data_IF_653086378297
#
_entry.id   IF_653086378297
#
_cell.length_a   1.000
_cell.length_b   1.000
_cell.length_c   1.000
_cell.angle_alpha   90.00
_cell.angle_beta   90.00
_cell.angle_gamma   90.00
#
_symmetry.space_group_name_H-M   'P 1'
#
loop_
_entity.id
_entity.type
_entity.pdbx_description
1 polymer ?
#
# COMPACT_ATOMS: atom_id res chain seq x y z
N UNK A 1 2.24 -5.30 24.60
CA UNK A 1 1.70 -5.77 23.75
C UNK A 1 2.21 -5.68 22.92
N UNK A 2 2.96 -5.36 21.73
CA UNK A 2 3.71 -5.91 20.16
C UNK A 2 4.93 -6.92 20.75
N UNK A 3 5.45 -6.80 21.71
CA UNK A 3 6.80 -7.21 21.90
C UNK A 3 6.12 -8.92 22.42
N UNK A 4 5.27 -8.80 22.93
CA UNK A 4 4.65 -10.06 23.37
C UNK A 4 3.64 -10.87 21.58
N UNK A 5 3.17 -9.84 21.44
CA UNK A 5 2.52 -10.35 20.12
C UNK A 5 3.92 -10.86 19.15
N UNK A 6 4.69 -10.55 19.11
CA UNK A 6 6.05 -10.59 18.16
C UNK A 6 6.84 -11.86 18.58
N UNK A 7 6.68 -11.87 20.35
CA UNK A 7 7.39 -13.19 21.17
C UNK A 7 6.61 -14.32 20.97
N UNK A 8 5.28 -14.38 21.13
CA UNK A 8 4.14 -14.98 20.90
C UNK A 8 4.14 -15.85 19.43
N UNK A 9 3.95 -15.07 18.63
CA UNK A 9 3.60 -15.38 16.86
C UNK A 9 5.37 -16.23 16.83
N UNK A 10 6.14 -15.23 17.14
CA UNK A 10 7.59 -16.40 16.70
C UNK A 10 7.21 -17.77 17.17
N UNK A 11 6.96 -18.05 18.35
CA UNK A 11 7.19 -19.37 18.78
C UNK A 11 6.14 -20.16 18.62
N UNK A 12 5.00 -19.54 17.43
CA UNK A 12 3.97 -20.24 16.86
C UNK A 12 2.86 -20.49 17.97
N UNK A 13 2.72 -19.69 18.52
CA UNK A 13 1.36 -19.58 19.82
C UNK A 13 -0.01 -19.29 19.19
N UNK A 14 -0.81 -20.04 19.00
CA UNK A 14 -2.28 -19.67 18.64
C UNK A 14 -2.70 -18.48 19.55
N UNK A 15 -2.43 -17.96 20.38
CA UNK A 15 -2.42 -16.78 21.53
C UNK A 15 -1.76 -15.42 21.20
N UNK A 16 -0.72 -15.86 20.00
CA UNK A 16 -0.26 -14.81 19.46
C UNK A 16 -0.89 -13.88 18.37
N UNK A 17 -1.45 -15.02 17.59
CA UNK A 17 -2.15 -14.89 16.10
C UNK A 17 -3.38 -14.01 16.82
N UNK A 18 -4.53 -14.58 18.06
CA UNK A 18 -5.57 -14.02 18.84
C UNK A 18 -5.19 -12.26 18.98
N UNK A 19 -3.92 -12.10 19.88
CA UNK A 19 -3.60 -10.98 20.09
C UNK A 19 -3.27 -10.12 18.94
N UNK A 20 -2.92 -10.52 17.62
CA UNK A 20 -2.55 -9.56 16.61
C UNK A 20 -3.59 -9.25 15.95
N UNK A 21 -4.83 -10.14 16.20
CA UNK A 21 -6.09 -10.39 15.36
C UNK A 21 -6.67 -8.76 16.52
N UNK A 22 -6.57 -9.73 17.55
CA UNK A 22 -7.17 -8.24 18.39
C UNK A 22 -7.08 -6.25 18.18
N UNK A 23 -5.86 -6.43 18.21
CA UNK A 23 -5.24 -5.41 18.06
C UNK A 23 -5.00 -5.08 16.93
N UNK A 24 -4.81 -5.66 15.71
CA UNK A 24 -4.25 -4.90 14.15
C UNK A 24 -5.54 -5.32 13.38
N UNK A 25 -6.86 -6.15 13.52
CA UNK A 25 -7.99 -5.48 12.52
C UNK A 25 -8.19 -4.70 11.96
N UNK A 26 -8.80 -3.94 12.94
CA UNK A 26 -8.54 -2.46 12.38
C UNK A 26 -8.02 -1.97 11.07
N UNK A 27 -6.86 -2.00 11.68
CA UNK A 27 -5.70 -1.14 10.69
C UNK A 27 -5.77 -1.91 9.78
N UNK A 28 -5.88 -3.34 9.44
CA UNK A 28 -5.66 -4.01 8.66
C UNK A 28 -6.71 -3.93 7.64
N UNK A 29 -7.68 -3.98 8.26
CA UNK A 29 -9.43 -3.66 7.31
C UNK A 29 -9.18 -2.68 6.92
N UNK A 30 -8.75 -1.32 7.23
CA UNK A 30 -8.85 -0.28 6.73
C UNK A 30 -7.80 -0.32 5.66
N UNK A 31 -6.70 -0.78 5.94
CA UNK A 31 -5.44 -0.44 4.72
C UNK A 31 -5.98 -1.59 3.08
N UNK A 32 -6.76 -2.72 3.32
CA UNK A 32 -7.08 -3.45 2.58
C UNK A 32 -8.75 -2.80 1.85
N UNK A 33 -9.17 -2.45 2.36
CA UNK A 33 -10.69 -0.94 2.52
C UNK A 33 -10.18 -0.63 1.36
N UNK A 34 -9.11 0.20 2.06
CA UNK A 34 -8.34 1.23 1.02
C UNK A 34 -7.95 1.09 -0.26
N UNK A 35 -7.17 0.19 -0.14
CA UNK A 35 -6.55 -0.21 -1.55
C UNK A 35 -7.06 -1.33 -2.64
N UNK A 36 -8.11 -2.22 -2.20
CA UNK A 36 -9.11 -3.10 -2.64
C UNK A 36 -10.52 -2.45 -2.87
N UNK A 37 -11.00 -0.50 -3.00
CA UNK A 37 -12.56 -0.38 -2.95
C UNK A 37 -13.21 -0.91 -3.96
N UNK A 38 -12.29 -1.32 -4.81
CA UNK A 38 -13.36 -1.38 -6.30
C UNK A 38 -13.62 -3.36 -6.38
N UNK A 39 -12.86 -3.83 -5.29
CA UNK A 39 -13.12 -5.28 -5.26
C UNK A 39 -13.23 -5.74 -4.01
N UNK A 40 -14.45 -5.02 -3.95
CA UNK A 40 -15.07 -5.87 -1.97
C UNK A 40 -15.46 -7.24 -1.77
N UNK A 41 -15.39 -7.78 -2.74
CA UNK A 41 -15.57 -9.60 -2.87
C UNK A 41 -14.18 -10.30 -2.80
N UNK A 42 -13.02 -9.22 -2.20
CA UNK A 42 -11.48 -10.22 -2.05
C UNK A 42 -11.40 -9.34 -0.78
N UNK A 43 -11.96 -8.90 -0.24
CA UNK A 43 -11.68 -8.33 1.22
C UNK A 43 -10.94 -9.10 1.80
N UNK A 44 -12.10 -9.93 2.46
CA UNK A 44 -11.84 -11.44 3.43
C UNK A 44 -10.58 -12.14 3.16
N UNK A 45 -10.54 -12.48 1.70
CA UNK A 45 -9.43 -13.03 1.19
C UNK A 45 -8.05 -12.72 1.73
N UNK A 46 -7.96 -11.59 0.79
CA UNK A 46 -6.74 -10.44 1.02
C UNK A 46 -6.36 -10.24 2.99
N UNK A 47 -7.33 -10.14 3.77
CA UNK A 47 -7.05 -10.10 5.24
C UNK A 47 -6.74 -11.35 5.65
N UNK A 48 -7.55 -12.37 5.29
CA UNK A 48 -6.39 -13.59 6.26
C UNK A 48 -5.05 -14.06 5.15
N UNK A 49 -5.08 -13.81 4.29
CA UNK A 49 -3.54 -13.70 3.46
C UNK A 49 -2.41 -12.57 3.93
N UNK A 50 -3.47 -11.55 4.52
CA UNK A 50 -2.31 -10.70 5.13
C UNK A 50 -1.74 -11.33 6.88
N UNK A 51 -2.87 -11.82 7.44
CA UNK A 51 -2.05 -12.60 8.53
C UNK A 51 -1.57 -13.68 8.56
N UNK A 52 -2.01 -14.89 7.64
CA UNK A 52 -1.27 -15.52 7.06
C UNK A 52 0.57 -15.40 6.86
N UNK A 53 0.70 -14.07 6.17
CA UNK A 53 1.95 -13.89 5.88
C UNK A 53 2.67 -13.05 7.25
N UNK A 54 2.00 -12.17 7.93
CA UNK A 54 2.30 -12.07 9.19
C UNK A 54 2.67 -12.94 9.75
N UNK A 55 2.50 -14.24 10.11
CA UNK A 55 2.77 -15.62 10.37
C UNK A 55 3.69 -16.02 10.26
N UNK A 56 3.82 -16.67 8.77
CA UNK A 56 5.10 -16.77 8.31
C UNK A 56 6.43 -16.23 8.36
N UNK A 57 6.54 -14.81 8.55
CA UNK A 57 7.55 -14.09 7.81
C UNK A 57 7.96 -13.67 9.19
N UNK A 58 6.78 -13.52 10.69
CA UNK A 58 7.59 -12.72 11.59
C UNK A 58 8.48 -12.55 12.09
N UNK A 59 9.78 -13.71 11.69
CA UNK A 59 11.03 -13.69 12.20
C UNK A 59 11.45 -12.67 11.06
N UNK A 60 11.30 -12.02 9.84
CA UNK A 60 11.94 -11.28 9.28
C UNK A 60 11.88 -9.59 9.47
N UNK A 61 11.15 -9.82 10.96
CA UNK A 61 10.88 -8.27 11.70
C UNK A 61 12.23 -8.09 12.35
N UNK A 62 12.77 -6.56 11.81
CA UNK A 62 13.72 -6.32 12.81
C UNK A 62 13.44 -5.30 13.70
N UNK A 63 12.90 -5.92 14.58
CA UNK A 63 12.50 -4.77 16.02
C UNK A 63 13.33 -3.22 16.30
N UNK A 64 14.45 -3.65 16.08
CA UNK A 64 15.45 -2.04 15.82
C UNK A 64 15.69 -1.25 15.32
N UNK A 65 15.05 -1.61 13.77
CA UNK A 65 14.43 -0.81 12.65
C UNK A 65 13.65 -0.33 12.38
N UNK A 66 12.53 -0.95 12.91
CA UNK A 66 10.94 -0.50 12.75
C UNK A 66 10.10 -1.16 14.02
N UNK A 67 9.01 -0.25 14.07
CA UNK A 67 7.90 -0.73 14.95
C UNK A 67 6.80 -1.50 14.23
N UNK A 68 6.16 -2.56 14.74
CA UNK A 68 5.44 -3.87 14.81
C UNK A 68 4.37 -3.17 13.84
N UNK A 69 3.85 -2.35 14.02
CA UNK A 69 2.57 -1.61 13.85
C UNK A 69 3.19 -1.07 11.93
N UNK A 70 4.15 -0.45 11.77
CA UNK A 70 4.30 -0.13 10.31
C UNK A 70 4.92 -1.23 10.09
N UNK A 71 5.44 -2.85 9.76
CA UNK A 71 5.71 -3.66 9.29
C UNK A 71 4.50 -4.53 9.21
N UNK A 72 3.35 -4.44 9.91
CA UNK A 72 2.33 -5.31 9.26
C UNK A 72 1.41 -4.06 8.54
N UNK A 73 1.23 -2.82 8.74
CA UNK A 73 0.54 -1.95 7.91
C UNK A 73 1.50 -2.23 6.47
N UNK A 74 2.62 -2.07 5.92
CA UNK A 74 3.43 -2.46 4.94
C UNK A 74 3.15 -3.65 4.27
N UNK A 75 3.24 -4.90 4.98
CA UNK A 75 2.04 -6.16 4.92
C UNK A 75 1.06 -6.13 4.06
N UNK A 76 0.00 -5.29 4.78
CA UNK A 76 -1.08 -5.39 4.55
C UNK A 76 -1.57 -4.34 2.90
N UNK A 77 -0.53 -3.26 2.88
CA UNK A 77 -0.73 -2.27 1.36
C UNK A 77 0.18 -3.02 0.45
N UNK A 78 1.06 -3.89 0.62
CA UNK A 78 1.53 -4.81 -0.56
C UNK A 78 0.53 -5.70 -0.66
N UNK A 79 -0.06 -6.66 0.12
CA UNK A 79 -0.33 -7.70 -0.08
C UNK A 79 -2.17 -7.08 -0.77
N UNK A 80 -2.25 -5.97 -0.69
CA UNK A 80 -4.25 -5.59 -1.25
C UNK A 80 -3.39 -4.83 -2.26
N UNK A 81 -2.48 -4.25 -2.58
CA UNK A 81 -1.45 -4.03 -4.19
C UNK A 81 -1.52 -5.27 -5.09
N UNK A 82 -0.83 -5.90 -4.82
CA UNK A 82 -0.73 -7.85 -5.22
C UNK A 82 -2.52 -8.00 -5.73
N UNK A 83 -3.39 -8.08 -4.67
CA UNK A 83 -4.30 -8.59 -5.38
C UNK A 83 -5.28 -7.41 -6.45
N UNK A 84 -5.31 -5.90 -5.95
CA UNK A 84 -5.56 -5.24 -6.98
C UNK A 84 -5.19 -5.64 -8.53
N UNK A 85 -3.28 -5.57 -8.52
CA UNK A 85 -2.80 -6.07 -9.92
C UNK A 85 -3.51 -7.48 -10.32
N UNK A 86 -3.44 -7.91 -9.46
CA UNK A 86 -4.02 -9.34 -10.50
C UNK A 86 -5.35 -9.75 -10.95
N UNK A 87 -5.93 -8.78 -10.37
CA UNK A 87 -7.64 -9.05 -10.83
C UNK A 87 -7.94 -7.94 -12.13
N UNK A 88 -6.74 -6.92 -11.66
CA UNK A 88 -7.11 -5.76 -12.87
C UNK A 88 -6.59 -6.49 -13.96
N UNK A 89 -5.11 -7.60 -13.91
CA UNK A 89 -5.20 -8.09 -15.33
C UNK A 89 -5.98 -9.30 -15.72
N UNK A 90 -6.53 -9.55 -14.87
CA UNK A 90 -8.11 -10.81 -15.08
C UNK A 90 -8.86 -10.06 -15.97
N UNK A 91 -9.39 -8.61 -15.44
CA UNK A 91 -10.53 -7.54 -16.31
C UNK A 91 -10.09 -7.21 -17.58
N UNK A 92 -8.46 -7.17 -17.79
CA UNK A 92 -8.32 -6.64 -19.12
C UNK A 92 -8.23 -8.25 -19.75
N UNK A 93 -8.25 -9.19 -19.77
CA UNK A 93 -8.35 -10.26 -20.17
C UNK A 93 -9.78 -11.15 -20.69
N UNK A 94 -10.59 -10.32 -19.77
CA UNK A 94 -12.35 -10.62 -20.35
C UNK A 94 -12.87 -10.02 -21.01
N UNK A 95 -13.24 -10.45 -21.98
CA UNK A 95 -13.49 -9.40 -23.13
C UNK A 95 -14.94 -8.71 -22.60
N UNK A 96 -15.14 -7.11 -22.42
CA UNK A 96 -15.45 -6.21 -22.66
C UNK A 96 -17.17 -6.34 -22.73
N UNK A 97 -17.45 -7.39 -23.10
CA UNK A 97 -18.62 -7.78 -23.56
C UNK A 97 -20.22 -7.99 -22.48
N UNK A 98 -19.59 -8.47 -21.32
CA UNK A 98 -20.75 -8.78 -20.55
C UNK A 98 -20.99 -7.77 -19.28
N UNK A 99 -19.64 -6.81 -18.97
CA UNK A 99 -20.21 -5.55 -17.81
C UNK A 99 -20.86 -4.45 -17.75
N UNK A 100 -22.15 -4.90 -17.58
CA UNK A 100 -22.56 -3.61 -17.44
C UNK A 100 -22.73 -2.79 -16.23
N UNK A 101 -21.65 -1.94 -16.38
CA UNK A 101 -21.46 -1.08 -15.33
C UNK A 101 -22.52 0.22 -15.27
N UNK A 102 -23.40 0.38 -14.97
CA UNK A 102 -24.32 1.47 -14.64
C UNK A 102 -23.39 3.08 -15.03
N UNK A 103 -23.97 3.47 -15.79
CA UNK A 103 -22.98 4.60 -16.38
C UNK A 103 -23.19 5.87 -15.46
N UNK A 104 -23.90 5.87 -14.29
CA UNK A 104 -23.61 7.04 -13.35
C UNK A 104 -22.61 7.28 -12.08
N UNK A 105 -22.01 5.88 -12.18
CA UNK A 105 -20.83 5.59 -11.19
C UNK A 105 -19.58 6.41 -12.10
N UNK A 106 -19.48 6.78 -12.87
CA UNK A 106 -18.49 7.09 -14.09
C UNK A 106 -18.13 8.65 -13.80
N UNK A 107 -19.06 9.24 -13.94
CA UNK A 107 -19.09 10.86 -14.17
C UNK A 107 -18.46 10.99 -12.29
N UNK A 108 -18.78 10.96 -11.15
CA UNK A 108 -18.36 11.36 -9.91
C UNK A 108 -17.29 10.71 -9.67
N UNK A 109 -17.02 9.47 -10.36
CA UNK A 109 -15.15 8.46 -10.04
C UNK A 109 -14.72 9.00 -11.16
N UNK A 110 -15.11 10.18 -11.99
CA UNK A 110 -13.82 11.11 -13.06
C UNK A 110 -13.56 12.32 -12.26
N UNK A 111 -14.75 13.04 -11.89
CA UNK A 111 -14.64 14.20 -11.33
C UNK A 111 -13.53 14.19 -9.75
N UNK A 112 -13.66 13.43 -8.95
CA UNK A 112 -13.27 12.80 -8.06
C UNK A 112 -11.76 11.91 -8.29
N UNK A 113 -11.12 11.56 -9.35
CA UNK A 113 -10.34 11.50 -9.85
C UNK A 113 -9.10 12.50 -10.71
N UNK A 114 -10.08 13.38 -11.30
CA UNK A 114 -9.33 14.86 -11.63
C UNK A 114 -8.93 15.62 -9.89
N UNK A 115 -9.85 15.86 -8.93
CA UNK A 115 -9.47 16.15 -8.08
C UNK A 115 -8.73 16.35 -6.80
N UNK A 116 -8.08 14.47 -7.03
CA UNK A 116 -7.50 13.71 -6.76
C UNK A 116 -6.16 14.29 -7.28
N UNK A 117 -5.92 14.26 -8.76
CA UNK A 117 -4.59 14.24 -9.39
C UNK A 117 -4.26 15.85 -9.01
N UNK A 118 -5.04 17.01 -9.27
CA UNK A 118 -4.68 18.67 -9.06
C UNK A 118 -4.62 18.20 -8.12
N UNK A 119 -4.86 17.46 -6.33
CA UNK A 119 -4.49 17.95 -5.58
C UNK A 119 -2.63 17.14 -5.08
N UNK A 120 -2.68 16.41 -5.84
CA UNK A 120 -2.01 15.50 -5.90
C UNK A 120 -0.26 16.06 -6.94
N UNK A 121 -1.21 17.02 -7.34
CA UNK A 121 0.30 18.10 -8.36
C UNK A 121 0.16 19.33 -7.73
N UNK A 122 -0.38 19.67 -7.12
CA UNK A 122 -0.01 21.21 -6.01
C UNK A 122 0.97 20.55 -5.21
N UNK A 123 1.00 18.74 -4.34
CA UNK A 123 2.11 18.75 -3.25
C UNK A 123 3.04 18.55 -4.01
N UNK A 124 2.77 17.85 -5.24
CA UNK A 124 4.04 17.64 -5.70
C UNK A 124 5.07 18.31 -6.64
N UNK A 125 4.75 19.32 -6.83
CA UNK A 125 5.27 20.81 -7.67
C UNK A 125 6.81 21.72 -6.97
N UNK A 126 6.58 21.02 -5.32
CA UNK A 126 7.82 21.24 -4.88
C UNK A 126 8.63 20.25 -5.09
N UNK A 127 8.51 19.21 -5.74
CA UNK A 127 9.46 18.24 -6.49
C UNK A 127 9.82 18.93 -7.55
N UNK A 128 11.56 17.77 -7.85
CA UNK A 128 12.02 18.16 -9.14
C UNK A 128 11.36 17.68 -10.42
N UNK A 129 11.37 17.65 -11.14
CA UNK A 129 10.41 17.38 -12.31
C UNK A 129 11.09 15.16 -11.89
N UNK A 130 11.95 14.95 -12.04
CA UNK A 130 12.54 13.42 -11.74
C UNK A 130 11.66 13.02 -10.42
N UNK A 131 12.00 13.72 -9.33
CA UNK A 131 11.32 13.25 -8.00
C UNK A 131 9.89 13.15 -8.03
N UNK A 132 9.27 14.16 -8.67
CA UNK A 132 7.47 13.65 -8.93
C UNK A 132 7.25 13.11 -9.61
N UNK A 133 8.03 12.15 -10.83
CA UNK A 133 7.73 11.25 -11.66
C UNK A 133 7.64 9.76 -10.62
N UNK A 134 9.15 10.09 -10.09
CA UNK A 134 8.76 8.68 -8.83
C UNK A 134 8.00 8.64 -7.62
N UNK A 135 7.66 9.86 -7.34
CA UNK A 135 6.36 9.80 -6.36
C UNK A 135 5.02 9.05 -7.16
N UNK A 136 4.84 9.27 -8.51
CA UNK A 136 3.61 9.45 -8.68
C UNK A 136 3.45 7.84 -8.98
N UNK A 137 4.79 7.07 -9.42
CA UNK A 137 4.63 5.62 -9.89
C UNK A 137 5.06 5.27 -8.76
N UNK A 138 5.58 5.64 -7.53
CA UNK A 138 5.35 4.68 -6.21
C UNK A 138 4.23 4.48 -5.31
N UNK A 139 3.34 5.82 -5.05
CA UNK A 139 2.62 6.10 -4.61
C UNK A 139 1.03 6.53 -4.87
N UNK A 140 1.14 7.13 -6.41
CA UNK A 140 0.18 7.08 -7.07
C UNK A 140 -0.49 5.73 -7.57
N UNK A 141 0.45 5.44 -8.57
CA UNK A 141 0.38 4.13 -9.42
C UNK A 141 0.76 3.07 -8.67
N UNK A 142 1.21 3.28 -7.93
CA UNK A 142 1.61 2.00 -6.84
C UNK A 142 2.17 0.67 -7.42
N UNK A 143 3.45 1.33 -8.07
CA UNK A 143 4.27 0.46 -8.99
C UNK A 143 5.48 -0.16 -7.35
N UNK A 144 6.23 -1.06 -7.62
CA UNK A 144 7.02 -1.27 -6.68
C UNK A 144 8.17 -0.89 -7.24
N UNK A 145 9.32 -0.83 -6.11
CA UNK A 145 10.21 -0.18 -5.78
C UNK A 145 11.08 -0.98 -7.12
N UNK A 146 11.09 -1.89 -7.05
CA UNK A 146 12.22 -3.17 -8.25
C UNK A 146 11.68 -2.39 -9.89
N UNK A 147 10.51 -2.29 -9.94
CA UNK A 147 9.82 -1.82 -11.47
C UNK A 147 10.24 -0.22 -11.83
N UNK A 148 10.14 0.77 -10.86
CA UNK A 148 10.27 2.04 -10.89
C UNK A 148 11.88 1.58 -10.99
N UNK A 149 12.87 1.34 -10.24
CA UNK A 149 14.04 1.01 -10.47
C UNK A 149 14.66 0.71 -11.77
N UNK A 150 13.68 -0.31 -11.91
CA UNK A 150 14.55 -0.78 -13.47
C UNK A 150 14.03 0.37 -14.76
N UNK A 151 12.93 0.49 -14.99
CA UNK A 151 12.29 1.62 -15.74
C UNK A 151 13.27 2.81 -15.70
N UNK A 152 13.83 3.45 -14.63
CA UNK A 152 14.26 4.93 -14.11
C UNK A 152 15.54 4.56 -14.05
N UNK A 153 16.43 3.49 -14.65
CA UNK A 153 18.02 2.56 -14.86
C UNK A 153 18.47 3.28 -13.51
N UNK A 154 18.14 3.14 -12.28
CA UNK A 154 18.18 3.89 -10.94
C UNK A 154 18.70 2.48 -9.62
N UNK A 155 19.55 2.41 -9.02
CA UNK A 155 19.82 1.13 -7.62
C UNK A 155 18.64 1.50 -6.79
N UNK A 156 17.77 0.63 -6.16
CA UNK A 156 17.25 0.76 -5.36
C UNK A 156 17.07 1.07 -4.55
N UNK A 157 18.78 1.43 -3.68
CA UNK A 157 18.98 2.33 -2.18
C UNK A 157 18.49 3.80 -2.84
N UNK A 158 19.78 4.42 -4.42
CA UNK A 158 19.55 5.48 -4.91
C UNK A 158 17.74 5.88 -4.74
N UNK A 159 17.04 5.24 -5.46
CA UNK A 159 15.64 5.38 -5.14
C UNK A 159 15.18 5.52 -3.57
N UNK A 160 15.44 5.09 -2.49
CA UNK A 160 15.17 4.85 -1.36
C UNK A 160 15.40 6.23 -0.68
N UNK A 161 16.91 6.98 -1.15
CA UNK A 161 17.19 7.90 -0.71
C UNK A 161 16.97 9.27 -1.30
N UNK A 162 16.07 9.21 -2.91
CA UNK A 162 15.54 10.05 -3.47
C UNK A 162 14.02 10.54 -2.43
N UNK A 163 13.45 9.13 -2.77
CA UNK A 163 11.99 9.26 -1.69
C UNK A 163 11.71 10.09 -0.73
N UNK A 164 13.34 9.60 0.22
CA UNK A 164 13.56 10.19 1.86
C UNK A 164 13.34 11.70 1.48
N UNK A 165 14.12 11.94 0.58
CA UNK A 165 14.79 13.55 0.90
C UNK A 165 13.72 14.31 0.51
N UNK A 166 12.46 13.72 -0.54
CA UNK A 166 11.26 14.59 -1.15
C UNK A 166 10.65 14.28 0.24
N UNK A 167 10.31 13.59 0.94
CA UNK A 167 9.08 13.23 2.04
C UNK A 167 9.92 14.10 3.01
N UNK A 168 11.00 14.35 3.06
CA UNK A 168 11.48 15.21 4.35
C UNK A 168 11.03 16.76 3.68
N UNK A 169 11.64 17.02 2.22
CA UNK A 169 11.19 18.40 1.94
C UNK A 169 9.69 18.83 1.38
N UNK A 170 8.83 17.71 1.53
CA UNK A 170 7.35 17.91 1.15
C UNK A 170 6.92 18.27 3.39
N UNK A 171 6.92 17.22 4.14
CA UNK A 171 6.79 17.47 5.48
C UNK A 171 7.43 19.09 5.91
N UNK A 172 8.55 19.73 5.81
CA UNK A 172 9.15 20.60 6.13
C UNK A 172 8.33 21.93 5.38
N UNK A 173 7.99 21.85 4.30
CA UNK A 173 6.59 22.50 3.55
C UNK A 173 5.35 22.94 4.61
N UNK A 174 4.70 21.54 4.68
CA UNK A 174 3.55 21.44 5.07
C UNK A 174 3.30 21.43 6.51
N UNK A 175 4.39 21.16 7.84
CA UNK A 175 4.77 21.51 8.52
C UNK A 175 4.79 23.26 8.81
N UNK A 176 5.02 23.62 8.45
CA UNK A 176 4.62 25.25 8.65
C UNK A 176 3.66 26.18 8.02
N UNK A 177 2.63 25.14 7.63
CA UNK A 177 1.01 25.44 7.19
C UNK A 177 0.22 24.93 8.53
#
# INVERSE_FOLDING_TARGET
>A
MDKEIYSLIKKRSEKGMELLINEYAPLIKAIVKKHLYNFPQYHEECINDVYLKIWNNITSFDKEKNILKNWIAAIAKYRAIDYKRKYLKTLEHMDISELDIESDFTIEKEALKNELEYETEEILKYLSLFDKQLFIKLFVKEESVKEVSEEFNIKPSVLYNRISRGKSKLRSIFSKL
#
